data_IF_006298903483
#
_entry.id   IF_006298903483
#
_cell.length_a   1.000
_cell.length_b   1.000
_cell.length_c   1.000
_cell.angle_alpha   90.00
_cell.angle_beta   90.00
_cell.angle_gamma   90.00
#
_symmetry.space_group_name_H-M   'P 1'
#
loop_
_entity.id
_entity.type
_entity.pdbx_description
1 polymer ?
#
# COMPACT_ATOMS: atom_id res chain seq x y z
N UNK A 1 26.55 9.93 -6.22
CA UNK A 1 25.72 8.29 -6.66
C UNK A 1 25.64 7.37 -5.33
N UNK A 2 24.78 8.08 -4.21
CA UNK A 2 24.74 6.99 -2.74
C UNK A 2 24.48 5.95 -2.79
N UNK A 3 24.74 4.87 -2.82
CA UNK A 3 24.33 3.42 -2.59
C UNK A 3 23.40 3.37 -1.54
N UNK A 4 22.56 2.88 -1.18
CA UNK A 4 21.62 2.61 0.20
C UNK A 4 22.26 1.49 0.99
N UNK A 5 22.42 2.08 1.99
CA UNK A 5 22.56 1.85 3.25
C UNK A 5 21.84 0.18 3.88
N UNK A 6 22.86 -0.88 3.88
CA UNK A 6 21.76 -2.13 4.20
C UNK A 6 21.03 -2.64 5.21
N UNK A 7 19.72 -1.12 6.03
CA UNK A 7 19.27 -1.58 6.90
C UNK A 7 17.60 -0.45 7.07
N UNK A 8 17.50 0.49 6.54
CA UNK A 8 16.80 1.53 6.55
C UNK A 8 15.39 1.54 5.68
N UNK A 9 14.35 1.54 6.52
CA UNK A 9 12.93 1.77 5.51
C UNK A 9 13.09 2.99 5.12
N UNK A 10 12.15 3.20 3.40
CA UNK A 10 12.21 3.30 2.28
C UNK A 10 11.94 4.95 2.91
N UNK A 11 12.80 5.84 2.51
CA UNK A 11 12.43 7.73 3.24
C UNK A 11 11.02 8.18 2.54
N UNK A 12 11.12 7.70 0.99
CA UNK A 12 10.07 8.40 0.85
C UNK A 12 9.54 7.87 -0.25
N UNK A 13 7.98 7.60 -0.58
CA UNK A 13 7.37 6.87 -1.42
C UNK A 13 7.76 6.23 -2.70
N UNK A 14 8.57 6.74 -3.60
CA UNK A 14 9.03 6.20 -4.81
C UNK A 14 10.01 4.94 -3.96
N UNK A 15 11.20 5.01 -2.92
CA UNK A 15 11.51 4.12 -2.52
C UNK A 15 10.90 2.93 -2.12
N UNK A 16 9.78 3.29 -1.32
CA UNK A 16 8.98 2.16 -1.04
C UNK A 16 8.30 1.67 -2.62
N UNK A 17 7.90 2.02 -3.46
CA UNK A 17 7.41 1.32 -4.85
C UNK A 17 8.62 0.72 -5.30
N UNK A 18 9.65 1.41 -5.50
CA UNK A 18 11.05 0.76 -5.74
C UNK A 18 11.28 -0.47 -4.94
N UNK A 19 11.39 -0.44 -3.22
CA UNK A 19 11.33 -2.05 -2.59
C UNK A 19 10.04 -2.81 -2.52
N UNK A 20 9.05 -2.39 -2.81
CA UNK A 20 8.03 -3.67 -3.23
C UNK A 20 8.24 -4.07 -4.62
N UNK A 21 8.73 -3.40 -5.82
CA UNK A 21 8.91 -3.96 -7.00
C UNK A 21 9.95 -4.78 -6.84
N UNK A 22 11.06 -4.85 -6.38
CA UNK A 22 12.24 -5.63 -6.11
C UNK A 22 11.75 -6.99 -5.44
N UNK A 23 11.10 -7.09 -4.31
CA UNK A 23 10.29 -7.69 -3.74
C UNK A 23 9.02 -8.81 -4.23
N UNK A 24 8.60 -8.41 -5.29
CA UNK A 24 7.61 -9.12 -6.85
C UNK A 24 6.64 -8.40 -6.67
N UNK A 25 6.28 -7.21 -5.82
CA UNK A 25 5.15 -6.32 -6.22
C UNK A 25 4.84 -5.45 -7.90
N UNK A 26 4.43 -5.96 -8.42
CA UNK A 26 4.11 -6.22 -9.99
C UNK A 26 3.50 -5.64 -10.30
N UNK A 27 2.26 -5.72 -9.94
CA UNK A 27 0.48 -5.32 -10.53
C UNK A 27 0.76 -3.59 -9.59
N UNK A 28 -0.12 -2.64 -10.03
CA UNK A 28 -0.52 -1.45 -10.17
C UNK A 28 -2.11 -1.66 -9.51
N UNK A 29 -2.33 -1.70 -8.39
CA UNK A 29 -3.70 -1.57 -8.03
C UNK A 29 -4.15 -0.36 -7.92
N UNK A 30 -5.13 -0.44 -8.00
CA UNK A 30 -6.11 1.32 -7.74
C UNK A 30 -7.77 0.63 -7.27
N UNK A 31 -8.21 1.76 -6.93
CA UNK A 31 -9.25 1.73 -6.08
C UNK A 31 -9.82 2.41 -7.51
N UNK A 32 -11.24 1.71 -8.02
CA UNK A 32 -11.83 2.36 -8.36
C UNK A 32 -13.14 2.46 -8.21
N UNK A 33 -13.94 3.31 -7.87
CA UNK A 33 -15.22 3.72 -6.87
C UNK A 33 -14.97 3.01 -5.62
N UNK A 34 -15.55 1.68 -4.84
CA UNK A 34 -15.91 1.02 -3.79
C UNK A 34 -15.13 -0.23 -4.11
N UNK A 35 -14.83 -0.60 -5.42
CA UNK A 35 -13.72 -1.56 -5.77
C UNK A 35 -12.14 -1.46 -6.35
N UNK A 36 -11.46 -2.67 -5.59
CA UNK A 36 -10.27 -2.73 -6.52
C UNK A 36 -10.22 -4.01 -7.34
N UNK A 37 -9.85 -3.54 -8.63
CA UNK A 37 -9.93 -4.80 -9.58
C UNK A 37 -8.24 -5.67 -9.82
N UNK A 38 -8.59 -6.92 -9.81
CA UNK A 38 -7.33 -6.69 -9.71
C UNK A 38 -6.22 -6.80 -11.13
N UNK A 39 -5.57 -6.45 -11.73
CA UNK A 39 -5.09 -6.05 -12.81
C UNK A 39 -4.77 -7.60 -13.97
N UNK A 40 -4.60 -8.70 -12.85
CA UNK A 40 -3.97 -9.81 -13.34
C UNK A 40 -5.35 -10.88 -13.73
N UNK A 41 -6.25 -10.50 -13.29
CA UNK A 41 -7.57 -11.55 -12.99
C UNK A 41 -8.70 -11.33 -13.49
N UNK A 42 -8.73 -9.82 -13.65
CA UNK A 42 -9.94 -8.95 -13.74
C UNK A 42 -10.86 -9.25 -12.26
N UNK A 43 -10.48 -9.97 -11.26
CA UNK A 43 -11.43 -9.99 -10.00
C UNK A 43 -11.94 -8.64 -9.58
N UNK A 44 -12.78 -8.42 -8.95
CA UNK A 44 -12.89 -7.19 -8.14
C UNK A 44 -13.18 -7.56 -6.64
N UNK A 45 -12.19 -6.62 -6.47
CA UNK A 45 -12.94 -6.88 -4.73
C UNK A 45 -13.51 -5.77 -4.35
N UNK A 46 -13.50 -5.43 -2.42
CA UNK A 46 -13.74 -4.66 -2.17
C UNK A 46 -11.93 -4.43 -1.20
N UNK A 47 -11.90 -3.30 -0.69
CA UNK A 47 -10.76 -2.52 -0.54
C UNK A 47 -10.38 -3.34 0.83
N UNK A 48 -11.25 -3.83 1.79
CA UNK A 48 -10.85 -4.48 2.69
C UNK A 48 -10.85 -6.87 2.44
N UNK A 49 -10.36 -6.76 1.47
CA UNK A 49 -10.71 -8.21 1.42
C UNK A 49 -8.85 -8.03 0.52
N UNK A 50 -8.38 -7.12 0.02
CA UNK A 50 -7.05 -7.36 -0.47
C UNK A 50 -6.62 -7.69 1.14
N UNK A 51 -5.65 -8.37 0.63
CA UNK A 51 -4.76 -8.98 1.39
C UNK A 51 -3.42 -8.07 1.29
N UNK A 52 -2.91 -7.10 2.83
CA UNK A 52 -2.16 -6.49 2.73
C UNK A 52 -0.76 -6.81 4.02
N UNK A 53 0.38 -7.18 3.07
CA UNK A 53 1.70 -7.77 3.17
C UNK A 53 2.43 -6.99 4.10
N UNK A 54 2.22 -6.06 3.05
CA UNK A 54 3.47 -4.43 3.59
C UNK A 54 2.95 -3.34 3.53
N UNK A 55 3.13 -2.26 4.37
CA UNK A 55 2.61 -0.63 4.44
C UNK A 55 3.48 0.28 5.07
N UNK A 56 3.80 1.33 4.56
CA UNK A 56 4.57 2.34 4.96
C UNK A 56 3.98 3.55 4.34
N UNK A 57 4.16 4.67 5.40
CA UNK A 57 3.49 6.06 5.73
C UNK A 57 4.19 6.45 5.30
N UNK A 58 3.97 7.48 4.80
CA UNK A 58 4.53 9.03 4.69
C UNK A 58 4.09 10.56 5.06
N UNK A 59 3.96 11.16 5.32
CA UNK A 59 3.99 11.88 5.96
C UNK A 59 4.54 13.13 4.56
N UNK A 60 3.29 13.74 4.15
CA UNK A 60 3.94 14.95 3.00
C UNK A 60 4.58 15.76 3.64
N UNK A 61 6.13 16.38 2.72
CA UNK A 61 7.30 16.94 3.09
C UNK A 61 6.27 18.64 3.37
N UNK A 62 5.80 18.64 3.07
CA UNK A 62 4.61 20.38 2.68
C UNK A 62 3.84 20.64 3.18
N UNK A 63 2.60 19.11 3.12
CA UNK A 63 1.26 19.30 3.73
C UNK A 63 0.89 18.32 5.06
N UNK A 64 0.53 18.84 5.96
CA UNK A 64 0.42 17.68 6.74
C UNK A 64 -1.05 16.91 6.33
N UNK A 65 -2.05 17.47 5.40
CA UNK A 65 -2.79 16.68 4.58
C UNK A 65 -2.56 16.07 3.29
N UNK A 66 -1.16 15.67 2.98
CA UNK A 66 -0.46 15.18 2.30
C UNK A 66 -0.11 13.97 2.80
N UNK A 67 -1.06 13.17 3.41
CA UNK A 67 0.02 11.69 4.03
C UNK A 67 -0.76 11.01 2.62
N UNK A 68 0.21 9.64 3.03
CA UNK A 68 -0.01 8.79 1.81
C UNK A 68 0.84 7.83 2.56
N UNK A 69 -0.13 6.49 2.42
CA UNK A 69 0.30 4.78 2.58
C UNK A 69 0.66 4.09 0.96
N UNK A 70 1.69 3.69 1.46
CA UNK A 70 2.10 2.56 0.10
C UNK A 70 1.71 0.93 0.55
N UNK A 71 1.19 0.57 -0.04
CA UNK A 71 0.75 -1.05 0.17
C UNK A 71 1.10 -1.66 -0.60
N UNK A 72 1.79 -2.74 -0.33
CA UNK A 72 2.48 -3.96 -0.84
C UNK A 72 0.89 -5.05 -0.50
N UNK A 73 0.14 -5.19 -1.56
CA UNK A 73 -0.83 -6.02 -1.34
C UNK A 73 -1.13 -7.98 -2.24
N UNK A 74 -2.03 -8.16 -2.11
CA UNK A 74 -2.13 -9.51 -2.87
C UNK A 74 -3.43 -9.89 -3.50
N UNK A 75 -3.93 -9.94 -4.33
CA UNK A 75 -5.68 -10.49 -4.93
C UNK A 75 -5.61 -11.86 -4.20
N UNK A 76 -6.63 -12.03 -3.59
CA UNK A 76 -6.84 -13.52 -2.92
C UNK A 76 -7.41 -14.67 -3.84
N UNK A 77 -8.16 -13.90 -5.01
CA UNK A 77 -8.71 -14.77 -5.74
C UNK A 77 -7.24 -15.64 -6.36
N UNK A 78 -6.00 -14.86 -7.20
CA UNK A 78 -4.74 -15.36 -8.14
C UNK A 78 -3.47 -15.66 -7.38
N UNK A 79 -3.27 -14.76 -6.05
CA UNK A 79 -2.48 -14.58 -5.80
C UNK A 79 -1.80 -13.16 -6.06
N UNK A 80 -1.82 -12.84 -7.07
CA UNK A 80 -1.30 -11.66 -7.81
C UNK A 80 -0.71 -10.11 -6.99
N UNK A 81 0.77 -10.45 -6.51
CA UNK A 81 1.37 -9.08 -5.69
C UNK A 81 1.28 -8.27 -6.62
N UNK A 82 1.45 -7.00 -5.78
CA UNK A 82 1.19 -5.79 -6.75
C UNK A 82 0.98 -4.42 -5.39
N UNK A 83 1.15 -3.19 -5.71
CA UNK A 83 1.83 -2.08 -5.14
C UNK A 83 0.05 -0.96 -5.13
N UNK A 84 -0.45 -0.63 -3.95
CA UNK A 84 -1.72 0.37 -3.83
C UNK A 84 -1.22 1.34 -3.01
N UNK A 85 -1.33 2.74 -3.66
CA UNK A 85 -1.12 3.66 -3.19
C UNK A 85 -2.78 4.27 -2.55
N UNK A 86 -2.78 4.73 -1.32
CA UNK A 86 -3.44 5.01 -0.99
C UNK A 86 -3.56 6.82 -0.68
N UNK A 87 -3.92 8.18 -0.46
CA UNK A 87 -4.65 8.68 0.14
C UNK A 87 -4.51 8.66 1.97
N UNK A 88 -4.04 9.69 2.58
CA UNK A 88 -4.68 9.30 4.38
C UNK A 88 -4.90 10.66 4.41
N UNK A 89 -6.10 10.55 5.27
CA UNK A 89 -6.87 11.69 5.57
C UNK A 89 -8.33 11.45 5.53
N UNK A 90 -9.23 12.74 6.10
CA UNK A 90 -10.55 12.79 6.04
C UNK A 90 -11.54 12.21 5.07
N UNK A 91 -10.80 11.74 3.94
CA UNK A 91 -11.43 10.81 2.96
C UNK A 91 -10.94 9.55 2.63
N UNK A 92 -9.78 8.97 3.85
CA UNK A 92 -9.10 7.93 3.52
C UNK A 92 -10.22 7.07 4.19
N UNK A 93 -10.51 5.82 3.35
CA UNK A 93 -11.27 4.69 3.26
C UNK A 93 -11.01 4.13 4.81
N UNK A 94 -12.49 3.86 5.63
CA UNK A 94 -12.19 3.67 7.21
C UNK A 94 -11.97 2.10 7.27
N UNK A 95 -11.94 1.86 6.23
CA UNK A 95 -11.73 -0.35 6.39
C UNK A 95 -10.30 -0.11 6.04
N UNK A 96 -9.12 0.61 5.75
CA UNK A 96 -7.48 0.78 5.60
C UNK A 96 -7.38 1.23 6.89
N UNK A 97 -8.48 2.06 7.76
CA UNK A 97 -7.77 2.69 9.16
C UNK A 97 -8.38 1.10 10.04
N UNK A 98 -9.51 0.80 9.63
CA UNK A 98 -9.60 -0.69 10.55
C UNK A 98 -8.61 -1.42 10.97
N UNK A 99 -7.63 -1.97 9.51
CA UNK A 99 -6.35 -3.04 9.20
C UNK A 99 -5.12 -1.94 10.09
N UNK A 100 -5.34 -0.66 10.13
CA UNK A 100 -3.78 0.04 11.02
C UNK A 100 -4.58 0.10 12.71
N UNK A 101 -6.03 -0.55 13.28
CA UNK A 101 -6.00 -0.93 14.80
C UNK A 101 -5.27 -1.98 14.99
N UNK A 102 -5.25 -2.89 14.19
CA UNK A 102 -5.29 -4.27 14.55
C UNK A 102 -3.63 -4.90 14.53
N UNK A 103 -2.50 -3.89 14.02
CA UNK A 103 -0.91 -3.86 14.65
C UNK A 103 -0.80 -3.47 15.70
N UNK A 104 -1.95 -1.90 16.13
CA UNK A 104 -0.60 -1.69 17.36
C UNK A 104 -1.50 -2.80 18.67
N UNK A 105 -2.13 -3.90 18.88
CA UNK A 105 -2.16 -4.49 19.68
C UNK A 105 -2.05 -6.17 20.04
N UNK A 106 -0.73 -6.21 19.34
CA UNK A 106 0.34 -7.30 19.56
C UNK A 106 2.31 -6.55 20.05
N UNK A 107 2.46 -6.17 20.96
CA UNK A 107 3.67 -5.69 21.59
C UNK A 107 3.59 -4.87 22.57
#
# INVERSE_FOLDING_TARGET
MTTPSPTDAPVDMQEAVALLHAEGYTEDFNIVGTRVPCPKCGTEHAPSQLLVDRFFRFEGESDPADESIVFGVRCPSCGAKGVLVSPYGPDADPEVMQQLTLLTRNG
#
